data_IF_494313441126
#
_entry.id   IF_494313441126
#
_cell.length_a   1.000
_cell.length_b   1.000
_cell.length_c   1.000
_cell.angle_alpha   90.00
_cell.angle_beta   90.00
_cell.angle_gamma   90.00
#
_symmetry.space_group_name_H-M   'P 1'
#
loop_
_entity.id
_entity.type
_entity.pdbx_description
1 polymer ?
#
# COMPACT_ATOMS: atom_id res chain seq x y z
N UNK A 1 -10.06 -47.53 -6.55
CA UNK A 1 -9.86 -45.80 -6.73
C UNK A 1 -9.70 -46.03 -8.50
N UNK A 2 -10.85 -45.59 -9.10
CA UNK A 2 -11.27 -45.10 -10.50
C UNK A 2 -10.56 -44.08 -10.75
N UNK A 3 -10.67 -43.59 -12.05
CA UNK A 3 -10.21 -42.02 -12.30
C UNK A 3 -10.99 -41.44 -12.12
N UNK A 4 -12.19 -41.15 -11.80
CA UNK A 4 -13.54 -40.62 -11.41
C UNK A 4 -13.93 -40.19 -10.14
N UNK A 5 -13.35 -41.42 -9.43
CA UNK A 5 -12.99 -41.14 -7.69
C UNK A 5 -12.22 -40.04 -7.57
N UNK A 6 -10.81 -40.59 -8.21
CA UNK A 6 -9.60 -39.57 -7.86
C UNK A 6 -10.13 -38.02 -8.47
N UNK A 7 -11.13 -37.87 -9.09
CA UNK A 7 -11.18 -36.45 -10.13
C UNK A 7 -12.56 -36.23 -9.05
N UNK A 8 -13.01 -36.38 -8.32
CA UNK A 8 -14.06 -36.28 -7.26
C UNK A 8 -13.85 -35.79 -5.89
N UNK A 9 -12.57 -36.69 -5.67
CA UNK A 9 -11.77 -36.25 -4.65
C UNK A 9 -10.99 -35.35 -4.67
N UNK A 10 -10.09 -34.66 -5.80
CA UNK A 10 -9.23 -33.53 -5.82
C UNK A 10 -10.76 -32.38 -6.11
N UNK A 11 -11.81 -32.14 -6.73
CA UNK A 11 -12.38 -31.52 -6.92
C UNK A 11 -13.29 -31.20 -5.65
N UNK A 12 -13.22 -31.99 -4.89
CA UNK A 12 -13.72 -31.86 -3.25
C UNK A 12 -12.69 -31.07 -2.20
N UNK A 13 -11.30 -31.31 -2.58
CA UNK A 13 -10.44 -30.64 -1.94
C UNK A 13 -10.44 -29.40 -2.39
N UNK A 14 -10.48 -29.13 -4.06
CA UNK A 14 -10.50 -27.41 -4.03
C UNK A 14 -11.61 -26.84 -3.25
N UNK A 15 -12.91 -27.48 -3.38
CA UNK A 15 -13.89 -26.44 -3.15
C UNK A 15 -13.95 -26.47 -1.36
N UNK A 16 -13.14 -27.31 -0.70
CA UNK A 16 -13.10 -27.04 1.24
C UNK A 16 -12.31 -25.62 0.72
N UNK A 17 -10.88 -26.15 -0.12
CA UNK A 17 -9.57 -24.79 -0.18
C UNK A 17 -10.16 -23.08 -0.29
N UNK A 18 -11.13 -23.78 -1.45
CA UNK A 18 -12.19 -22.04 -1.62
C UNK A 18 -12.68 -21.30 -0.72
N UNK A 19 -13.64 -22.65 0.28
CA UNK A 19 -14.56 -22.09 1.19
C UNK A 19 -13.59 -21.45 2.63
N UNK A 20 -12.50 -22.41 2.38
CA UNK A 20 -11.87 -22.05 3.36
C UNK A 20 -11.13 -20.93 3.47
N UNK A 21 -10.44 -20.59 2.17
CA UNK A 21 -9.74 -19.05 1.90
C UNK A 21 -10.96 -17.78 2.16
N UNK A 22 -12.25 -18.33 1.41
CA UNK A 22 -13.10 -17.19 1.74
C UNK A 22 -13.60 -17.02 2.72
N UNK A 23 -13.64 -17.85 4.21
CA UNK A 23 -13.89 -18.21 5.33
C UNK A 23 -13.05 -16.74 5.97
N UNK A 24 -11.39 -16.79 5.71
CA UNK A 24 -10.48 -16.44 5.83
C UNK A 24 -9.96 -14.94 5.32
N UNK A 25 -10.83 -14.63 4.19
CA UNK A 25 -10.46 -13.64 3.73
C UNK A 25 -11.56 -12.22 4.13
N UNK A 26 -12.96 -13.16 4.57
CA UNK A 26 -14.22 -12.48 5.70
C UNK A 26 -14.05 -12.76 6.99
N UNK A 27 -12.79 -13.18 7.63
CA UNK A 27 -13.03 -12.52 9.40
C UNK A 27 -11.61 -12.01 9.26
N UNK A 28 -10.74 -11.50 8.00
CA UNK A 28 -9.84 -10.93 7.79
C UNK A 28 -10.23 -9.12 7.34
N UNK A 29 -11.49 -9.16 7.43
CA UNK A 29 -12.66 -7.80 7.58
C UNK A 29 -12.85 -6.95 9.24
N UNK A 30 -11.19 -7.32 9.65
CA UNK A 30 -11.38 -6.14 10.47
C UNK A 30 -10.79 -5.06 9.22
N UNK A 31 -11.45 -4.10 8.52
CA UNK A 31 -11.14 -3.08 7.64
C UNK A 31 -10.28 -2.72 8.26
N UNK A 32 -8.55 -3.35 8.83
CA UNK A 32 -7.35 -2.11 9.07
C UNK A 32 -7.96 -1.14 8.69
N UNK A 33 -8.10 0.21 9.53
CA UNK A 33 -8.47 1.60 9.69
C UNK A 33 -7.76 2.24 9.02
N UNK A 34 -7.44 1.70 7.28
CA UNK A 34 -6.20 2.09 6.80
C UNK A 34 -6.79 3.99 7.03
N UNK A 35 -5.53 4.44 7.23
CA UNK A 35 -5.81 5.84 7.18
C UNK A 35 -6.62 7.07 6.13
N UNK A 36 -7.34 7.41 6.01
CA UNK A 36 -7.97 8.11 5.20
C UNK A 36 -6.81 8.75 4.49
N UNK A 37 -7.00 8.50 2.94
CA UNK A 37 -6.08 8.86 1.77
C UNK A 37 -6.49 10.37 2.02
N UNK A 38 -5.30 11.00 2.16
CA UNK A 38 -5.16 12.64 2.35
C UNK A 38 -5.31 13.18 0.77
N UNK A 39 -5.87 14.38 0.54
CA UNK A 39 -5.74 15.10 -0.47
C UNK A 39 -4.50 15.93 -0.87
N UNK A 40 -3.97 15.44 -2.41
CA UNK A 40 -2.79 15.91 -2.88
C UNK A 40 -2.62 17.31 -2.55
N UNK A 41 -1.83 17.75 -1.54
CA UNK A 41 -1.43 19.17 -1.07
C UNK A 41 -0.90 19.95 -2.36
N UNK A 42 -0.64 19.51 -3.22
CA UNK A 42 -0.02 19.84 -4.39
C UNK A 42 1.16 20.84 -4.60
N UNK A 43 2.15 20.64 -3.08
CA UNK A 43 3.29 21.32 -3.39
C UNK A 43 3.91 20.54 -1.74
N UNK A 44 4.71 19.62 -1.82
CA UNK A 44 5.31 19.13 -0.80
C UNK A 44 6.78 20.34 -0.60
N UNK A 45 6.72 20.10 0.68
CA UNK A 45 7.32 21.34 1.62
C UNK A 45 8.23 20.56 2.87
N UNK A 46 9.67 20.63 2.94
CA UNK A 46 10.01 20.36 3.86
C UNK A 46 10.83 21.33 4.74
N UNK A 47 11.02 21.19 6.00
CA UNK A 47 11.21 22.54 6.77
C UNK A 47 12.64 22.44 6.69
N UNK A 48 13.71 23.23 6.90
CA UNK A 48 15.14 23.43 6.73
C UNK A 48 15.89 24.02 7.68
N UNK A 49 16.99 24.11 8.28
CA UNK A 49 18.18 24.85 8.96
C UNK A 49 19.21 24.63 8.75
N UNK A 50 19.96 25.87 7.63
CA UNK A 50 20.51 25.77 7.50
C UNK A 50 21.96 27.16 7.97
N UNK A 51 22.42 27.22 8.89
CA UNK A 51 23.50 27.72 10.21
C UNK A 51 22.17 29.03 10.67
N UNK A 52 22.19 29.96 10.04
CA UNK A 52 21.24 31.23 10.89
C UNK A 52 20.06 31.17 9.52
N UNK A 53 20.01 30.56 9.03
CA UNK A 53 18.14 30.54 8.12
C UNK A 53 17.83 29.52 8.67
N UNK A 54 16.33 29.34 8.47
CA UNK A 54 14.93 28.65 8.58
C UNK A 54 14.38 28.77 7.91
N UNK A 55 13.82 28.06 7.26
CA UNK A 55 12.75 28.13 5.95
C UNK A 55 12.17 26.43 5.62
N UNK A 56 11.16 26.78 4.43
CA UNK A 56 10.48 25.81 4.21
C UNK A 56 11.27 25.36 2.44
N UNK A 57 11.79 23.99 2.47
CA UNK A 57 12.24 24.10 1.08
C UNK A 57 11.20 23.42 0.10
N UNK A 58 10.97 23.67 -0.92
CA UNK A 58 9.97 22.60 -2.08
C UNK A 58 10.69 21.39 -2.62
N UNK A 59 10.45 20.69 -1.87
CA UNK A 59 10.69 19.55 -2.83
C UNK A 59 10.42 18.49 -3.89
N UNK A 60 10.56 19.09 -4.82
CA UNK A 60 10.39 18.86 -6.22
C UNK A 60 11.02 17.46 -6.52
N UNK A 61 10.50 16.14 -6.25
CA UNK A 61 10.69 14.99 -6.47
C UNK A 61 10.79 14.40 -7.96
N UNK A 62 10.89 15.17 -8.77
CA UNK A 62 11.35 15.32 -10.59
C UNK A 62 12.34 16.13 -10.98
N UNK A 63 13.07 16.85 -10.00
CA UNK A 63 14.40 17.23 -9.63
C UNK A 63 15.45 16.50 -9.18
N UNK A 64 16.71 16.19 -9.68
CA UNK A 64 17.87 15.52 -9.25
C UNK A 64 18.80 16.33 -8.70
N UNK A 65 18.47 17.68 -8.44
CA UNK A 65 19.43 18.90 -7.91
C UNK A 65 18.14 19.74 -7.23
N UNK A 66 19.23 20.58 -5.43
CA UNK A 66 18.68 21.24 -4.90
C UNK A 66 19.24 22.34 -5.38
N UNK A 67 18.05 23.33 -5.50
CA UNK A 67 18.36 24.61 -5.71
C UNK A 67 18.53 25.47 -4.64
N UNK A 68 19.17 26.46 -4.00
CA UNK A 68 19.34 27.81 -3.80
C UNK A 68 19.37 29.07 -4.29
N UNK A 69 18.48 29.86 -3.87
CA UNK A 69 18.08 31.53 -4.71
C UNK A 69 19.08 32.54 -4.20
N UNK A 70 20.07 32.64 -4.82
CA UNK A 70 21.10 33.95 -4.21
C UNK A 70 20.07 35.27 -4.46
N UNK A 71 20.22 35.63 -3.35
CA UNK A 71 19.27 37.38 -2.64
C UNK A 71 20.77 38.22 -2.88
#
# INVERSE_FOLDING_TARGET
MTLEEAYMEFMGELEEYYEEEKARAENSVEPSKLPPKQKDPGTFTVPFSFTNVQGRALCDLGSSISLMSLQ
#
